data_IF_336045363473
#
_entry.id   IF_336045363473
#
_cell.length_a   1.000
_cell.length_b   1.000
_cell.length_c   1.000
_cell.angle_alpha   90.00
_cell.angle_beta   90.00
_cell.angle_gamma   90.00
#
_symmetry.space_group_name_H-M   'P 1'
#
loop_
_entity.id
_entity.type
_entity.pdbx_description
1 polymer ?
#
# COMPACT_ATOMS: atom_id res chain seq x y z
N UNK A 1 5.09 35.36 -26.16
CA UNK A 1 6.32 34.02 -25.39
C UNK A 1 6.59 34.59 -24.37
N UNK A 2 5.77 34.46 -23.13
CA UNK A 2 6.00 35.55 -22.04
C UNK A 2 6.69 34.95 -20.88
N UNK A 3 7.93 34.13 -20.63
CA UNK A 3 8.28 33.54 -19.50
C UNK A 3 8.36 34.52 -18.40
N UNK A 4 8.04 33.74 -17.67
CA UNK A 4 7.67 34.58 -15.86
C UNK A 4 9.21 34.91 -15.23
N UNK A 5 9.41 36.40 -15.47
CA UNK A 5 10.34 36.74 -15.08
C UNK A 5 10.14 37.66 -13.38
N UNK A 6 11.00 37.19 -12.55
CA UNK A 6 10.73 37.38 -11.15
C UNK A 6 11.31 39.07 -11.26
N UNK A 7 11.09 39.16 -9.63
CA UNK A 7 10.45 40.61 -9.37
C UNK A 7 12.07 42.05 -9.60
N UNK A 8 13.15 40.76 -10.01
CA UNK A 8 13.92 41.58 -10.20
C UNK A 8 14.82 40.96 -11.69
N UNK A 9 13.61 40.84 -12.81
CA UNK A 9 13.59 41.05 -14.28
C UNK A 9 14.47 39.08 -14.51
N UNK A 10 14.84 38.48 -13.70
CA UNK A 10 15.31 37.28 -14.23
C UNK A 10 14.69 36.02 -14.65
N UNK A 11 14.66 35.21 -15.40
CA UNK A 11 14.37 34.04 -16.01
C UNK A 11 13.94 33.37 -14.77
N UNK A 12 12.74 33.01 -14.47
CA UNK A 12 12.31 31.92 -13.57
C UNK A 12 12.52 31.04 -14.36
N UNK A 13 12.85 29.75 -13.67
CA UNK A 13 13.07 28.35 -14.29
C UNK A 13 11.49 27.82 -13.57
N UNK A 14 10.89 27.23 -14.36
CA UNK A 14 9.49 26.45 -14.31
C UNK A 14 9.87 25.73 -12.78
N UNK A 15 9.10 25.78 -11.62
CA UNK A 15 9.62 25.05 -10.73
C UNK A 15 8.53 23.84 -11.38
N UNK A 16 9.15 22.37 -10.92
CA UNK A 16 8.90 21.35 -11.21
C UNK A 16 7.24 21.36 -10.46
N UNK A 17 6.48 21.00 -11.09
CA UNK A 17 5.27 20.83 -10.69
C UNK A 17 5.25 19.76 -9.31
N UNK A 18 4.70 20.03 -8.50
CA UNK A 18 4.58 19.38 -7.51
C UNK A 18 3.02 18.48 -7.86
N UNK A 19 3.59 17.02 -7.58
CA UNK A 19 2.38 16.19 -7.96
C UNK A 19 1.57 16.41 -7.24
N UNK A 20 0.25 16.77 -7.63
CA UNK A 20 -0.93 16.65 -6.67
C UNK A 20 -1.19 15.37 -5.72
N UNK A 21 -1.37 16.02 -4.10
CA UNK A 21 -1.42 14.93 -3.57
C UNK A 21 -2.83 13.91 -4.08
N UNK A 22 -2.69 12.70 -3.95
CA UNK A 22 -3.48 11.79 -4.61
C UNK A 22 -4.69 12.08 -3.60
N UNK A 23 -5.62 12.33 -4.29
CA UNK A 23 -7.29 12.40 -2.93
C UNK A 23 -7.06 11.09 -1.96
N UNK A 24 -7.50 11.38 -0.50
CA UNK A 24 -7.14 10.39 0.02
C UNK A 24 -8.07 9.37 0.00
N UNK A 25 -8.12 7.98 0.16
CA UNK A 25 -8.55 7.15 -0.54
C UNK A 25 -9.41 6.89 1.18
N UNK A 26 -10.78 7.74 1.08
CA UNK A 26 -11.41 7.21 2.51
C UNK A 26 -12.67 5.94 2.42
N UNK A 27 -11.84 4.73 1.60
CA UNK A 27 -12.60 3.62 1.14
C UNK A 27 -11.90 2.11 2.59
N UNK A 28 -12.67 2.10 3.37
CA UNK A 28 -12.19 0.73 4.68
C UNK A 28 -12.24 -0.25 4.11
N UNK A 29 -13.22 -0.86 2.78
CA UNK A 29 -13.25 -2.09 2.34
C UNK A 29 -11.46 -1.93 1.57
N UNK A 30 -11.94 -1.19 0.67
CA UNK A 30 -10.30 -1.03 -0.46
C UNK A 30 -9.34 -1.17 1.11
N UNK A 31 -9.12 -0.29 1.87
CA UNK A 31 -7.78 -0.38 2.56
C UNK A 31 -7.78 -1.86 3.59
N UNK A 32 -9.22 -2.64 4.31
CA UNK A 32 -8.96 -3.78 4.35
C UNK A 32 -8.42 -4.81 3.52
N UNK A 33 -9.01 -5.01 2.37
CA UNK A 33 -8.35 -5.53 0.86
C UNK A 33 -6.77 -5.02 1.11
N UNK A 34 -6.52 -4.24 0.71
CA UNK A 34 -4.98 -3.95 0.37
C UNK A 34 -4.12 -5.23 1.87
N UNK A 35 -4.48 -4.27 3.48
CA UNK A 35 -4.19 -4.84 4.24
C UNK A 35 -3.96 -6.67 4.23
N UNK A 36 -4.89 -7.16 4.14
CA UNK A 36 -5.38 -8.52 3.84
C UNK A 36 -4.45 -9.03 2.98
N UNK A 37 -4.39 -8.54 1.70
CA UNK A 37 -3.43 -9.22 0.66
C UNK A 37 -2.23 -8.94 0.55
N UNK A 38 -1.72 -7.71 1.54
CA UNK A 38 -0.37 -7.70 2.37
C UNK A 38 0.43 -8.68 3.07
N UNK A 39 -0.57 -8.76 3.79
CA UNK A 39 -0.28 -9.50 4.84
C UNK A 39 -0.34 -11.40 4.84
N UNK A 40 -1.08 -12.15 3.38
CA UNK A 40 -1.20 -12.86 3.20
C UNK A 40 0.16 -13.34 1.60
N UNK A 41 -0.09 -12.56 0.80
CA UNK A 41 0.67 -12.51 -0.17
C UNK A 41 1.91 -11.69 -0.41
N UNK A 42 2.00 -10.46 0.08
CA UNK A 42 2.71 -9.74 0.10
C UNK A 42 2.53 -8.39 -1.21
N UNK A 43 2.79 -7.29 -1.37
CA UNK A 43 3.30 -6.48 -2.38
C UNK A 43 4.95 -5.92 -2.68
N UNK A 44 4.88 -5.50 -3.65
CA UNK A 44 6.52 -5.06 -3.97
C UNK A 44 6.31 -4.13 -5.24
N UNK A 45 7.13 -3.24 -4.76
CA UNK A 45 7.21 -1.64 -5.25
C UNK A 45 8.62 -2.21 -6.87
N UNK A 46 8.19 -2.09 -8.02
CA UNK A 46 9.48 -2.27 -9.22
C UNK A 46 9.51 -0.08 -9.63
N UNK A 47 10.82 -0.60 -10.02
CA UNK A 47 11.32 0.26 -10.85
C UNK A 47 11.42 1.89 -9.98
N UNK A 48 11.75 2.65 -11.08
CA UNK A 48 11.69 4.30 -9.83
C UNK A 48 10.59 4.87 -9.96
N UNK A 49 9.25 4.78 -10.74
CA UNK A 49 8.61 4.96 -10.19
C UNK A 49 7.48 4.30 -8.64
N UNK A 50 8.16 3.15 -8.38
CA UNK A 50 7.38 2.36 -7.67
C UNK A 50 6.54 1.92 -7.63
N UNK A 51 6.09 1.76 -8.98
CA UNK A 51 4.57 0.78 -8.89
C UNK A 51 4.50 0.10 -8.44
N UNK A 52 3.06 -0.13 -7.87
CA UNK A 52 2.95 -1.34 -6.91
C UNK A 52 2.79 -2.91 -7.95
N UNK A 53 3.37 -3.83 -7.37
CA UNK A 53 3.07 -4.93 -8.01
C UNK A 53 2.78 -5.85 -7.06
N UNK A 54 1.68 -6.85 -6.98
CA UNK A 54 1.07 -7.77 -5.97
C UNK A 54 2.06 -9.02 -6.49
N UNK A 55 2.29 -10.20 -5.51
CA UNK A 55 3.37 -11.35 -5.51
C UNK A 55 2.79 -12.53 -5.91
N UNK A 56 2.81 -13.22 -7.16
CA UNK A 56 2.09 -14.47 -7.38
C UNK A 56 3.05 -15.68 -6.74
N UNK A 57 3.92 -15.51 -7.19
CA UNK A 57 4.96 -16.68 -6.39
C UNK A 57 6.18 -15.96 -5.93
N UNK A 58 7.47 -16.73 -5.51
CA UNK A 58 8.59 -16.42 -5.09
C UNK A 58 9.48 -14.82 -6.23
N UNK A 59 9.44 -15.39 -7.47
CA UNK A 59 9.66 -14.59 -8.35
C UNK A 59 9.08 -13.93 -9.46
N UNK A 60 7.45 -14.28 -9.22
CA UNK A 60 6.46 -13.65 -10.10
C UNK A 60 5.75 -12.78 -9.67
N UNK A 61 5.48 -11.38 -10.34
CA UNK A 61 4.85 -10.49 -9.83
C UNK A 61 3.60 -9.83 -10.72
N UNK A 62 2.33 -9.42 -10.77
CA UNK A 62 1.80 -8.71 -11.32
C UNK A 62 1.54 -7.53 -10.93
N UNK A 63 1.06 -6.93 -12.24
CA UNK A 63 0.51 -4.81 -11.67
C UNK A 63 -0.65 -5.06 -11.24
N UNK A 64 -1.35 -4.24 -9.92
CA UNK A 64 -2.10 -3.83 -9.57
C UNK A 64 -2.72 -2.51 -9.86
N UNK A 65 -3.99 -2.87 -9.93
CA UNK A 65 -4.71 -1.73 -10.24
C UNK A 65 -4.88 -0.56 -10.02
N UNK A 66 -4.71 0.94 -10.33
CA UNK A 66 -3.99 2.39 -10.48
C UNK A 66 -4.98 2.70 -8.75
N UNK A 67 -5.80 2.03 -8.23
CA UNK A 67 -6.80 2.34 -7.11
C UNK A 67 -6.18 1.92 -6.10
N UNK A 68 -5.80 0.59 -6.59
CA UNK A 68 -4.55 -0.27 -5.14
C UNK A 68 -3.70 0.21 -5.36
N UNK A 69 -3.09 0.55 -6.15
CA UNK A 69 -1.35 1.36 -6.27
C UNK A 69 -1.74 2.73 -5.38
N UNK A 70 -2.50 3.90 -5.76
CA UNK A 70 -2.32 5.13 -4.75
C UNK A 70 -2.89 4.54 -3.03
N UNK A 71 -3.69 3.54 -2.97
CA UNK A 71 -3.84 2.83 -1.78
C UNK A 71 -2.74 2.35 -0.82
N UNK A 72 -2.15 1.72 -1.47
CA UNK A 72 -0.49 1.16 -0.66
C UNK A 72 0.28 2.16 -0.89
N UNK A 73 0.38 3.19 -1.82
CA UNK A 73 1.17 4.50 -1.28
C UNK A 73 0.80 5.43 -0.64
N UNK A 74 -0.85 5.78 0.00
CA UNK A 74 -1.18 6.40 0.71
C UNK A 74 -1.00 5.74 2.31
N UNK A 75 -0.84 4.44 2.64
CA UNK A 75 -0.60 3.14 3.52
C UNK A 75 0.90 3.02 3.88
N UNK A 76 1.82 3.22 3.04
CA UNK A 76 3.16 3.55 3.78
C UNK A 76 3.46 4.83 4.06
N UNK A 77 2.73 6.19 3.70
CA UNK A 77 2.99 7.49 3.90
C UNK A 77 2.13 7.79 5.16
N UNK A 78 1.49 6.85 5.56
CA UNK A 78 0.46 6.64 7.24
C UNK A 78 1.27 5.80 7.33
N UNK A 79 2.39 5.03 7.25
CA UNK A 79 3.18 4.33 8.22
C UNK A 79 2.15 3.06 8.86
N UNK A 80 1.40 2.45 7.84
CA UNK A 80 0.62 1.32 7.86
C UNK A 80 1.48 0.73 7.44
N UNK A 81 2.39 1.10 6.28
CA UNK A 81 2.84 0.03 5.51
C UNK A 81 4.61 0.36 5.55
N UNK A 82 5.17 -0.40 5.83
CA UNK A 82 6.55 -0.30 5.38
C UNK A 82 7.37 -1.08 4.50
N UNK A 83 8.19 0.04 3.63
CA UNK A 83 8.89 -0.53 2.75
C UNK A 83 10.56 -1.74 3.34
N UNK A 84 10.41 -2.60 2.86
CA UNK A 84 11.52 -3.61 3.24
C UNK A 84 12.40 -3.69 2.39
N UNK A 85 13.65 -5.25 2.57
CA UNK A 85 14.63 -5.52 1.46
C UNK A 85 14.25 -5.45 0.15
N UNK A 86 15.47 -5.04 -0.79
CA UNK A 86 15.21 -5.14 -2.44
C UNK A 86 15.43 -6.55 -2.46
N UNK A 87 14.60 -7.13 -3.86
CA UNK A 87 14.61 -8.51 -4.12
C UNK A 87 14.47 -8.53 -5.60
N UNK A 88 14.49 -9.71 -6.09
CA UNK A 88 14.76 -9.41 -7.69
C UNK A 88 13.32 -10.04 -8.10
N UNK A 89 12.53 -9.53 -9.03
CA UNK A 89 11.06 -10.00 -9.61
C UNK A 89 11.02 -10.11 -10.70
N UNK A 90 10.20 -11.21 -11.73
CA UNK A 90 9.52 -11.24 -12.73
C UNK A 90 8.46 -10.59 -13.15
N UNK A 91 8.26 -9.37 -14.08
CA UNK A 91 6.95 -9.16 -13.77
C UNK A 91 6.43 -9.07 -15.74
N UNK A 92 6.16 -9.73 -15.88
CA UNK A 92 5.87 -10.31 -17.64
C UNK A 92 7.42 -11.05 -18.25
N UNK A 93 7.58 -10.00 -19.14
CA UNK A 93 9.10 -10.77 -20.01
C UNK A 93 10.31 -10.28 -19.38
N UNK A 94 10.22 -8.82 -18.31
CA UNK A 94 11.57 -8.55 -17.73
C UNK A 94 11.60 -8.84 -15.98
N UNK A 95 12.71 -8.88 -16.03
CA UNK A 95 13.20 -8.84 -14.52
C UNK A 95 14.35 -7.52 -14.01
N UNK A 96 14.26 -7.18 -12.94
CA UNK A 96 14.38 -6.28 -12.04
C UNK A 96 14.19 -6.24 -10.95
N UNK A 97 15.02 -4.90 -10.03
CA UNK A 97 15.01 -4.98 -8.40
C UNK A 97 13.61 -4.51 -8.02
N UNK A 98 13.26 -5.13 -7.40
CA UNK A 98 12.09 -4.33 -6.75
C UNK A 98 12.00 -4.40 -4.91
N UNK A 99 11.04 -3.40 -4.29
CA UNK A 99 11.03 -3.21 -3.04
C UNK A 99 10.15 -3.79 -2.27
N UNK A 100 10.30 -4.92 -1.07
CA UNK A 100 9.45 -5.51 -0.35
C UNK A 100 8.58 -4.72 0.17
N UNK A 101 6.95 -4.82 0.27
CA UNK A 101 6.36 -3.94 1.03
C UNK A 101 5.78 -5.35 2.44
N UNK A 102 6.21 -4.87 3.11
CA UNK A 102 5.67 -5.37 4.83
C UNK A 102 4.57 -4.65 5.37
N UNK A 103 4.26 -5.56 6.47
CA UNK A 103 2.94 -5.29 7.02
C UNK A 103 3.56 -5.26 8.51
N UNK A 104 3.53 -3.86 8.92
CA UNK A 104 4.20 -3.82 11.15
C UNK A 104 3.04 -4.57 11.98
N UNK A 105 3.90 -5.00 12.73
CA UNK A 105 3.24 -5.96 13.89
C UNK A 105 1.44 -4.81 14.02
N UNK A 106 1.94 -3.83 14.44
CA UNK A 106 1.12 -2.82 15.22
C UNK A 106 -0.28 -2.74 13.93
N UNK A 107 0.15 -2.62 12.62
CA UNK A 107 -1.30 -2.93 11.77
C UNK A 107 -1.95 -3.78 11.69
N UNK A 108 -0.94 -5.37 11.78
CA UNK A 108 -1.50 -6.28 11.96
C UNK A 108 -2.21 -6.17 13.06
N UNK A 109 -2.04 -5.89 13.84
CA UNK A 109 -3.19 -6.14 15.13
C UNK A 109 -4.32 -5.44 15.29
N UNK A 110 -4.03 -4.18 14.42
CA UNK A 110 -5.16 -3.38 14.05
C UNK A 110 -6.11 -4.19 12.85
N UNK A 111 -5.83 -4.42 12.00
CA UNK A 111 -6.52 -5.30 11.35
C UNK A 111 -7.19 -6.64 11.62
N UNK A 112 -6.67 -7.57 12.76
CA UNK A 112 -7.05 -8.60 12.92
C UNK A 112 -8.38 -7.61 14.25
N UNK A 113 -8.09 -6.78 15.13
CA UNK A 113 -9.16 -6.02 15.68
C UNK A 113 -10.66 -5.79 15.34
N UNK A 114 -10.26 -5.11 13.79
CA UNK A 114 -11.49 -4.67 13.06
C UNK A 114 -12.21 -6.32 12.47
N UNK A 115 -11.54 -6.90 11.95
CA UNK A 115 -11.96 -8.08 11.70
C UNK A 115 -12.54 -8.85 12.97
N UNK A 116 -12.76 -8.77 13.90
CA UNK A 116 -13.35 -8.97 15.45
C UNK A 116 -14.30 -8.25 15.45
N UNK A 117 -14.30 -6.72 15.23
CA UNK A 117 -15.60 -5.80 15.45
C UNK A 117 -16.40 -6.57 13.94
N UNK A 118 -15.73 -6.14 12.93
CA UNK A 118 -17.12 -6.84 11.65
C UNK A 118 -17.78 -7.85 12.07
N UNK A 119 -17.41 -8.40 12.79
CA UNK A 119 -17.76 -10.03 12.98
C UNK A 119 -18.50 -10.32 14.81
N UNK A 120 -19.21 -9.35 15.29
CA UNK A 120 -19.42 -9.68 16.84
C UNK A 120 -20.00 -10.79 17.06
N UNK A 121 -20.71 -11.70 16.58
CA UNK A 121 -21.66 -12.84 16.94
C UNK A 121 -20.85 -13.78 16.51
N UNK A 122 -19.19 -14.05 15.98
CA UNK A 122 -18.68 -15.03 15.97
C UNK A 122 -17.78 -15.30 17.23
N UNK A 123 -17.72 -14.07 17.58
CA UNK A 123 -16.70 -14.33 19.33
C UNK A 123 -17.90 -15.10 20.25
N UNK A 124 -19.33 -15.06 20.11
CA UNK A 124 -20.06 -15.39 21.20
C UNK A 124 -20.09 -17.39 21.76
N UNK A 125 -19.76 -17.99 20.79
CA UNK A 125 -20.16 -19.36 20.51
C UNK A 125 -19.06 -19.92 21.89
N UNK A 126 -17.82 -19.52 22.14
CA UNK A 126 -17.15 -20.14 22.44
C UNK A 126 -17.17 -19.78 24.31
N UNK A 127 -17.71 -18.66 24.75
CA UNK A 127 -18.16 -18.67 25.98
C UNK A 127 -19.22 -19.08 26.47
N UNK A 128 -20.05 -19.78 26.41
CA UNK A 128 -21.27 -20.56 26.34
C UNK A 128 -20.77 -21.77 26.82
N UNK A 129 -19.83 -22.80 26.17
CA UNK A 129 -19.65 -23.69 25.90
C UNK A 129 -18.60 -24.03 27.33
N UNK A 130 -18.57 -23.34 28.33
CA UNK A 130 -17.64 -23.63 29.33
C UNK A 130 -18.64 -23.22 30.51
N UNK A 131 -19.67 -23.18 30.64
CA UNK A 131 -20.43 -23.13 31.98
C UNK A 131 -21.55 -24.17 32.03
N UNK A 132 -21.17 -25.68 31.40
CA UNK A 132 -22.11 -26.74 31.94
C UNK A 132 -21.06 -27.90 32.29
N UNK A 133 -20.65 -27.74 33.34
CA UNK A 133 -19.59 -29.11 33.76
C UNK A 133 -19.61 -28.82 35.60
#
# INVERSE_FOLDING_TARGET
MDGETDLFGNPVAPLPKREEPRPPINDMDLIEKVLRSASRIGFVLVGIREDVYKRLSNDEVEKVPDHIDAAVHQLIEARWLEIGGTHHVRYGRYQGPARSVLVPRRSKQAAYRWEALANPWNNSDERERGRVA
#
